data_IF_166287792131
#
_entry.id   IF_166287792131
#
_cell.length_a   1.000
_cell.length_b   1.000
_cell.length_c   1.000
_cell.angle_alpha   90.00
_cell.angle_beta   90.00
_cell.angle_gamma   90.00
#
_symmetry.space_group_name_H-M   'P 1'
#
loop_
_entity.id
_entity.type
_entity.pdbx_description
1 polymer ?
#
# COMPACT_ATOMS: atom_id res chain seq x y z
N UNK A 1 4.72 -17.32 -23.55
CA UNK A 1 4.65 -15.98 -23.75
C UNK A 1 5.83 -15.44 -23.64
N UNK A 2 5.89 -14.41 -24.81
CA UNK A 2 7.13 -13.59 -24.26
C UNK A 2 6.12 -12.05 -23.75
N UNK A 3 7.12 -11.39 -23.04
CA UNK A 3 6.20 -10.36 -22.69
C UNK A 3 7.30 -9.01 -22.98
N UNK A 4 6.31 -7.59 -23.01
CA UNK A 4 6.93 -6.48 -23.07
C UNK A 4 6.98 -5.52 -21.91
N UNK A 5 7.76 -4.56 -21.80
CA UNK A 5 8.22 -3.80 -20.52
C UNK A 5 7.04 -3.35 -20.13
N UNK A 6 6.10 -2.99 -20.55
CA UNK A 6 4.69 -2.50 -19.87
C UNK A 6 3.73 -3.95 -19.15
N UNK A 7 4.28 -5.23 -19.80
CA UNK A 7 3.14 -5.91 -19.35
C UNK A 7 4.41 -6.64 -18.19
N UNK A 8 5.57 -6.14 -18.17
CA UNK A 8 6.54 -7.10 -17.10
C UNK A 8 6.52 -6.19 -16.01
N UNK A 9 6.40 -4.98 -15.75
CA UNK A 9 6.14 -4.11 -14.92
C UNK A 9 4.84 -3.85 -14.31
N UNK A 10 3.79 -4.31 -15.48
CA UNK A 10 2.46 -4.01 -14.35
C UNK A 10 2.34 -5.47 -13.83
N UNK A 11 2.86 -6.15 -14.29
CA UNK A 11 2.95 -7.68 -13.56
C UNK A 11 3.17 -7.23 -12.27
N UNK A 12 4.92 -6.82 -12.50
CA UNK A 12 5.69 -6.94 -10.96
C UNK A 12 5.37 -5.59 -10.30
N UNK A 13 4.64 -4.66 -10.52
CA UNK A 13 4.21 -2.93 -9.86
C UNK A 13 3.19 -3.29 -8.69
N UNK A 14 2.15 -4.19 -8.80
CA UNK A 14 1.44 -4.42 -8.15
C UNK A 14 1.23 -5.84 -6.97
N UNK A 15 2.35 -6.41 -6.91
CA UNK A 15 2.08 -7.74 -6.20
C UNK A 15 3.28 -7.57 -4.78
N UNK A 16 2.41 -7.41 -3.79
CA UNK A 16 2.63 -8.20 -2.58
C UNK A 16 2.85 -9.56 -3.22
N UNK A 17 4.28 -10.16 -2.98
CA UNK A 17 4.63 -11.62 -3.45
C UNK A 17 3.73 -12.50 -2.31
N UNK A 18 3.09 -13.60 -2.12
CA UNK A 18 2.36 -13.78 -1.52
C UNK A 18 2.92 -14.84 -0.85
N UNK A 19 3.96 -15.37 0.47
CA UNK A 19 4.76 -16.41 0.72
C UNK A 19 3.54 -17.27 1.18
N UNK A 20 3.70 -18.42 0.24
CA UNK A 20 3.23 -19.83 0.92
C UNK A 20 3.67 -20.74 2.01
N UNK A 21 2.49 -21.23 2.78
CA UNK A 21 2.94 -21.66 4.18
C UNK A 21 4.50 -22.58 4.32
N UNK A 22 5.14 -22.42 5.12
CA UNK A 22 6.82 -23.06 5.36
C UNK A 22 7.59 -23.06 4.01
N UNK A 23 7.27 -21.97 3.09
CA UNK A 23 8.19 -21.03 1.84
C UNK A 23 9.21 -20.47 2.11
N UNK A 24 10.63 -20.83 2.16
CA UNK A 24 11.94 -19.94 2.69
C UNK A 24 11.31 -18.31 2.19
N UNK A 25 12.14 -17.34 2.75
CA UNK A 25 11.81 -15.64 2.16
C UNK A 25 12.89 -16.29 0.39
N UNK A 26 14.01 -17.01 0.90
CA UNK A 26 15.12 -17.14 0.16
C UNK A 26 14.57 -17.86 -1.17
N UNK A 27 14.10 -18.86 -0.98
CA UNK A 27 13.21 -19.96 -1.83
C UNK A 27 12.51 -18.53 -2.66
N UNK A 28 11.35 -17.96 -2.35
CA UNK A 28 10.44 -17.43 -2.81
C UNK A 28 11.18 -16.35 -3.76
N UNK A 29 11.93 -15.84 -3.01
CA UNK A 29 12.73 -14.50 -3.65
C UNK A 29 13.52 -15.25 -5.34
N UNK A 30 14.13 -15.94 -4.87
CA UNK A 30 15.07 -16.51 -6.01
C UNK A 30 13.89 -17.19 -7.28
N UNK A 31 12.74 -17.81 -7.13
CA UNK A 31 12.08 -17.73 -8.09
C UNK A 31 11.66 -16.53 -8.95
N UNK A 32 11.18 -15.44 -7.63
CA UNK A 32 10.78 -14.20 -8.74
C UNK A 32 11.53 -13.51 -9.31
N UNK A 33 12.92 -13.48 -8.84
CA UNK A 33 14.19 -12.51 -9.61
C UNK A 33 14.81 -13.19 -10.91
N UNK A 34 14.60 -14.71 -10.38
CA UNK A 34 15.08 -15.93 -11.76
C UNK A 34 14.10 -15.28 -12.93
N UNK A 35 12.81 -15.52 -12.58
CA UNK A 35 11.23 -15.35 -13.34
C UNK A 35 11.69 -13.91 -13.74
N UNK A 36 11.70 -12.56 -13.14
CA UNK A 36 11.72 -11.33 -13.59
C UNK A 36 12.77 -11.16 -14.39
N UNK A 37 14.40 -11.70 -14.76
CA UNK A 37 15.35 -11.34 -14.84
C UNK A 37 15.04 -12.07 -16.34
N UNK A 38 14.58 -13.44 -15.90
CA UNK A 38 14.57 -14.15 -17.84
C UNK A 38 13.15 -13.59 -18.74
N UNK A 39 12.30 -12.66 -17.88
CA UNK A 39 11.42 -12.10 -19.07
C UNK A 39 11.64 -10.52 -19.51
N UNK A 40 12.55 -10.06 -19.02
CA UNK A 40 13.50 -8.97 -19.02
C UNK A 40 14.15 -9.35 -20.44
N UNK A 41 14.89 -10.59 -20.01
CA UNK A 41 15.95 -10.78 -21.62
C UNK A 41 15.53 -11.23 -22.33
N UNK A 42 14.34 -11.85 -22.42
CA UNK A 42 13.25 -12.32 -23.32
C UNK A 42 12.88 -11.11 -24.01
N UNK A 43 12.75 -10.15 -23.65
CA UNK A 43 11.53 -8.85 -23.81
C UNK A 43 12.80 -8.01 -24.10
N UNK A 44 14.10 -7.70 -23.93
CA UNK A 44 15.60 -7.14 -24.73
C UNK A 44 15.80 -7.76 -26.11
N UNK A 45 15.90 -9.24 -26.03
CA UNK A 45 16.34 -9.91 -27.30
C UNK A 45 15.26 -9.99 -28.35
N UNK A 46 13.68 -9.89 -27.90
CA UNK A 46 12.96 -9.18 -28.97
C UNK A 46 12.70 -8.56 -29.63
N UNK A 47 12.93 -6.63 -29.00
CA UNK A 47 12.85 -5.56 -28.93
C UNK A 47 11.10 -5.46 -29.49
N UNK A 48 10.38 -4.85 -28.25
CA UNK A 48 9.17 -4.53 -29.00
C UNK A 48 9.38 -2.94 -29.45
N UNK A 49 8.16 -2.59 -30.01
CA UNK A 49 7.78 -0.85 -29.87
C UNK A 49 7.39 0.13 -29.06
N UNK A 50 7.07 -0.64 -27.95
CA UNK A 50 6.80 0.92 -26.65
C UNK A 50 7.98 1.03 -26.31
N UNK A 51 9.26 0.47 -26.32
CA UNK A 51 10.51 1.44 -25.91
C UNK A 51 11.21 1.86 -27.19
N UNK A 52 12.37 3.19 -27.20
CA UNK A 52 12.77 3.19 -28.03
C UNK A 52 13.99 1.98 -28.36
N UNK A 53 14.86 1.62 -29.39
CA UNK A 53 16.21 0.63 -29.13
C UNK A 53 17.10 0.95 -28.23
N UNK A 54 17.49 2.10 -28.04
CA UNK A 54 18.57 2.38 -27.02
C UNK A 54 18.22 2.35 -26.16
N UNK A 55 16.71 2.04 -25.47
CA UNK A 55 16.49 1.24 -24.16
C UNK A 55 16.86 0.36 -24.11
N UNK A 56 16.05 -1.07 -25.10
CA UNK A 56 16.77 -2.13 -24.96
C UNK A 56 17.70 -2.12 -24.88
N UNK A 57 19.34 -2.02 -25.42
CA UNK A 57 20.52 -2.09 -25.46
C UNK A 57 20.93 -1.78 -24.52
N UNK A 58 20.47 -0.63 -23.48
CA UNK A 58 21.11 -0.61 -21.96
C UNK A 58 20.03 -1.30 -21.12
N UNK A 59 18.96 -1.54 -21.09
CA UNK A 59 18.44 -3.01 -20.45
C UNK A 59 19.22 -3.99 -20.84
N UNK A 60 19.24 -4.84 -21.89
CA UNK A 60 20.50 -5.83 -22.03
C UNK A 60 22.08 -5.74 -20.88
N UNK A 61 22.50 -4.39 -21.86
CA UNK A 61 23.89 -4.43 -21.58
C UNK A 61 24.17 -3.82 -19.92
N UNK A 62 23.18 -2.77 -19.65
CA UNK A 62 23.58 -2.50 -18.14
C UNK A 62 22.62 -2.57 -16.89
N UNK A 63 21.36 -3.05 -17.56
CA UNK A 63 20.50 -3.07 -16.65
C UNK A 63 20.16 -4.13 -15.73
N UNK A 64 19.94 -5.29 -16.81
CA UNK A 64 19.74 -6.65 -15.92
C UNK A 64 20.67 -6.91 -15.67
N UNK A 65 22.24 -6.92 -15.68
CA UNK A 65 23.52 -7.49 -14.91
C UNK A 65 23.43 -6.84 -13.85
N UNK A 66 23.16 -6.02 -13.26
CA UNK A 66 23.40 -4.70 -12.69
C UNK A 66 21.93 -5.52 -11.73
N UNK A 67 20.46 -5.78 -12.06
CA UNK A 67 19.93 -6.19 -11.50
C UNK A 67 20.09 -7.67 -10.82
N UNK A 68 20.95 -8.73 -11.53
CA UNK A 68 21.19 -9.90 -11.30
C UNK A 68 22.29 -9.93 -9.78
N UNK A 69 23.16 -8.89 -9.94
CA UNK A 69 24.20 -8.65 -8.64
C UNK A 69 23.54 -8.32 -7.37
N UNK A 70 22.32 -7.41 -7.83
CA UNK A 70 21.29 -6.92 -6.47
C UNK A 70 20.68 -7.97 -6.18
N UNK A 71 20.03 -9.07 -6.43
CA UNK A 71 19.59 -10.27 -6.70
C UNK A 71 20.37 -10.82 -5.86
N UNK A 72 21.90 -10.80 -5.82
CA UNK A 72 21.96 -12.35 -5.75
C UNK A 72 22.71 -11.50 -4.22
N UNK A 73 22.98 -10.68 -4.19
CA UNK A 73 23.61 -9.70 -2.57
C UNK A 73 22.19 -9.76 -1.68
N UNK A 74 20.53 -9.57 -2.32
CA UNK A 74 19.73 -9.61 -1.18
C UNK A 74 19.38 -11.13 -0.86
N UNK A 75 20.02 -12.70 -1.75
CA UNK A 75 19.59 -13.53 -1.28
C UNK A 75 20.95 -13.66 -0.51
N UNK A 76 21.74 -13.05 -0.48
CA UNK A 76 23.28 -13.87 0.55
C UNK A 76 22.94 -12.84 2.01
N UNK A 77 22.27 -12.02 1.59
CA UNK A 77 21.84 -11.10 3.28
C UNK A 77 21.01 -11.43 3.63
N UNK A 78 19.91 -12.69 3.29
CA UNK A 78 18.90 -13.37 3.72
C UNK A 78 19.45 -14.44 4.47
N UNK A 79 20.20 -15.29 3.72
CA UNK A 79 21.10 -16.22 4.24
C UNK A 79 22.32 -16.00 5.50
N UNK A 80 22.76 -15.00 5.39
CA UNK A 80 23.46 -14.73 6.61
C UNK A 80 22.87 -14.31 7.88
N UNK A 81 21.26 -14.09 7.54
CA UNK A 81 20.47 -13.59 8.73
C UNK A 81 20.00 -15.04 9.40
N UNK A 82 19.46 -15.95 8.46
CA UNK A 82 19.48 -17.39 9.01
C UNK A 82 20.15 -17.92 9.71
N UNK A 83 21.82 -17.50 9.20
CA UNK A 83 22.58 -18.03 9.69
C UNK A 83 23.35 -17.55 11.35
N UNK A 84 22.23 -16.10 11.72
CA UNK A 84 22.68 -15.60 12.70
C UNK A 84 24.10 -14.50 12.31
N UNK A 85 24.55 -14.13 11.18
CA UNK A 85 25.43 -13.00 11.10
C UNK A 85 25.24 -11.75 10.97
N UNK A 86 24.79 -11.43 12.06
CA UNK A 86 24.30 -10.20 11.89
C UNK A 86 25.23 -8.61 11.81
N UNK A 87 26.56 -8.99 12.37
CA UNK A 87 27.28 -7.78 11.80
C UNK A 87 27.35 -7.68 9.99
N UNK A 88 27.55 -9.40 9.36
CA UNK A 88 28.34 -9.30 8.21
C UNK A 88 26.79 -8.92 6.94
N UNK A 89 25.69 -9.43 7.78
CA UNK A 89 24.20 -9.29 7.07
C UNK A 89 24.53 -7.55 7.05
N UNK A 90 24.46 -6.66 7.91
CA UNK A 90 24.70 -5.18 8.02
C UNK A 90 25.62 -5.13 7.10
N UNK A 91 26.48 -5.09 7.12
CA UNK A 91 27.46 -4.60 5.85
C UNK A 91 27.24 -4.64 4.70
N UNK A 92 26.85 -6.25 4.16
CA UNK A 92 26.26 -6.15 3.45
C UNK A 92 24.77 -5.63 2.72
N UNK A 93 24.05 -5.50 3.30
CA UNK A 93 23.31 -4.50 2.91
C UNK A 93 23.32 -3.03 2.67
N UNK A 94 24.87 -2.10 3.96
CA UNK A 94 25.10 -1.10 3.49
C UNK A 94 25.87 -1.29 2.22
N UNK A 95 26.45 -2.17 1.85
CA UNK A 95 27.56 -2.58 0.46
C UNK A 95 26.31 -2.22 -0.84
N UNK A 96 24.77 -3.10 -0.60
CA UNK A 96 23.80 -3.18 -1.44
C UNK A 96 23.22 -1.42 -1.85
N UNK A 97 23.16 -0.95 -0.48
CA UNK A 97 22.52 0.78 -0.74
C UNK A 97 23.67 1.03 -1.69
N UNK A 98 24.75 1.31 -1.70
CA UNK A 98 26.14 2.19 -1.85
C UNK A 98 26.19 1.58 -3.29
N UNK A 99 25.59 0.16 -4.02
CA UNK A 99 26.16 0.10 -5.38
C UNK A 99 24.92 0.41 -5.91
N UNK A 100 23.41 0.69 -5.27
CA UNK A 100 22.17 1.09 -5.71
C UNK A 100 22.45 3.14 -5.79
N UNK A 101 23.15 3.65 -4.99
CA UNK A 101 23.71 4.64 -5.37
C UNK A 101 23.90 5.23 -6.48
N UNK A 102 25.62 4.34 -6.41
CA UNK A 102 26.70 4.71 -7.70
C UNK A 102 26.10 4.09 -8.97
N UNK A 103 24.74 3.28 -8.76
CA UNK A 103 23.92 3.08 -10.20
C UNK A 103 23.04 4.12 -10.49
N UNK A 104 22.98 5.02 -9.73
CA UNK A 104 22.04 6.13 -10.09
C UNK A 104 20.33 5.61 -9.86
N UNK A 105 20.35 4.81 -9.08
CA UNK A 105 19.02 3.66 -8.68
C UNK A 105 18.04 4.51 -7.72
N UNK A 106 18.92 5.10 -6.96
CA UNK A 106 18.22 5.94 -5.51
C UNK A 106 17.51 6.99 -5.85
N UNK A 107 15.77 6.62 -5.80
CA UNK A 107 15.54 8.74 -6.18
C UNK A 107 15.03 9.04 -4.90
N UNK A 108 14.56 9.92 -5.05
CA UNK A 108 14.37 10.95 -3.43
C UNK A 108 12.37 11.42 -3.55
N UNK A 109 12.08 12.03 -2.89
CA UNK A 109 11.08 12.49 -2.44
C UNK A 109 10.92 13.73 -1.87
N UNK A 110 10.72 14.48 -2.30
CA UNK A 110 10.57 15.85 -1.19
C UNK A 110 9.33 15.89 -1.28
N UNK A 111 8.97 16.12 0.28
CA UNK A 111 7.48 16.79 0.33
C UNK A 111 7.81 18.07 1.03
N UNK A 112 7.22 19.44 0.61
CA UNK A 112 7.75 20.96 1.02
C UNK A 112 6.64 20.72 2.25
N UNK A 113 6.82 22.23 2.66
CA UNK A 113 5.98 23.20 4.17
C UNK A 113 4.75 23.37 3.53
N UNK A 114 3.78 23.01 4.70
CA UNK A 114 2.77 23.56 4.19
C UNK A 114 1.87 22.07 3.94
N UNK A 115 2.38 21.29 3.27
CA UNK A 115 1.83 19.75 2.90
C UNK A 115 0.94 19.20 4.16
N UNK A 116 -0.18 18.81 4.16
CA UNK A 116 -0.65 18.36 4.96
C UNK A 116 -0.65 16.52 4.65
N UNK A 117 0.04 15.79 5.98
CA UNK A 117 -0.34 14.37 5.90
C UNK A 117 -1.67 14.09 7.37
N UNK A 118 -1.88 12.64 7.38
CA UNK A 118 -2.81 12.11 8.49
C UNK A 118 -2.10 11.05 8.80
N UNK A 119 -2.92 10.95 10.49
CA UNK A 119 -2.10 9.35 10.93
C UNK A 119 -3.54 9.14 11.59
N UNK A 120 -4.09 7.90 12.08
CA UNK A 120 -4.90 7.46 12.78
C UNK A 120 -4.90 6.86 14.04
N UNK A 121 -6.05 6.66 14.94
CA UNK A 121 -5.69 5.60 15.84
C UNK A 121 -6.74 5.24 15.89
N UNK A 122 -6.98 3.63 16.58
CA UNK A 122 -8.18 3.31 16.66
C UNK A 122 -8.72 3.60 18.44
N UNK A 123 -10.23 3.27 18.22
CA UNK A 123 -10.56 2.93 19.60
C UNK A 123 -11.51 4.69 19.84
N UNK A 124 -12.68 4.59 21.09
CA UNK A 124 -13.02 5.29 21.72
C UNK A 124 -13.17 5.87 22.49
N UNK A 125 -11.61 6.13 23.10
CA UNK A 125 -11.04 6.69 23.98
C UNK A 125 -10.99 8.26 23.75
N UNK A 126 -10.62 9.16 24.82
CA UNK A 126 -10.52 10.59 24.51
C UNK A 126 -8.90 10.84 24.23
N UNK A 127 -8.66 10.91 23.21
CA UNK A 127 -7.18 10.95 22.95
C UNK A 127 -6.98 12.68 22.34
N UNK A 128 -5.59 13.05 23.01
CA UNK A 128 -4.80 14.06 22.72
C UNK A 128 -3.81 13.76 21.72
N UNK A 129 -3.12 15.09 21.35
CA UNK A 129 -2.41 15.18 20.06
C UNK A 129 -0.83 14.50 20.46
N UNK A 130 -0.23 13.75 21.98
CA UNK A 130 0.62 12.92 22.23
C UNK A 130 -0.04 11.42 21.79
N UNK A 131 -1.03 10.80 21.82
CA UNK A 131 -1.68 9.89 21.64
C UNK A 131 -1.43 9.38 20.18
N UNK A 132 -1.65 10.65 19.56
CA UNK A 132 -2.11 10.47 17.97
C UNK A 132 -0.52 10.62 17.28
N UNK A 133 0.71 10.65 17.86
CA UNK A 133 1.67 10.80 17.66
C UNK A 133 2.41 9.33 17.39
N UNK A 134 3.99 9.57 17.03
CA UNK A 134 4.36 7.97 17.42
C UNK A 134 4.36 7.90 18.93
N UNK A 135 4.37 6.45 18.83
CA UNK A 135 4.70 5.91 20.12
C UNK A 135 5.88 6.58 21.04
N UNK A 136 5.91 6.95 22.51
CA UNK A 136 6.03 7.31 23.17
C UNK A 136 7.59 6.39 24.03
N UNK A 137 8.53 6.31 23.86
CA UNK A 137 9.81 6.17 23.96
C UNK A 137 9.57 5.63 25.62
N UNK A 138 9.08 5.41 26.11
CA UNK A 138 8.34 5.43 27.87
C UNK A 138 7.57 3.88 27.48
N UNK A 139 6.88 3.71 26.11
CA UNK A 139 5.81 2.88 26.22
C UNK A 139 6.42 2.10 24.94
N UNK A 140 7.89 1.94 24.81
CA UNK A 140 8.06 1.21 23.26
C UNK A 140 8.33 -0.28 23.37
N UNK A 141 7.51 -1.21 24.99
CA UNK A 141 7.47 -2.26 24.59
C UNK A 141 5.85 -2.46 23.49
N UNK A 142 5.22 -1.38 23.68
CA UNK A 142 4.19 -1.47 22.67
C UNK A 142 4.29 -1.52 21.21
N UNK A 143 5.58 -1.49 21.13
CA UNK A 143 6.37 -0.93 19.45
C UNK A 143 6.69 -2.42 19.00
N UNK A 144 5.39 -3.03 18.77
CA UNK A 144 5.47 -4.44 17.76
C UNK A 144 6.54 -4.29 16.65
N UNK A 145 6.88 -5.37 15.94
CA UNK A 145 7.74 -5.50 14.56
C UNK A 145 7.01 -5.01 13.81
N UNK A 146 6.97 -4.31 13.10
CA UNK A 146 6.33 -3.88 11.19
C UNK A 146 7.57 -4.41 10.51
N UNK A 147 6.64 -4.25 9.24
CA UNK A 147 7.48 -4.08 8.20
C UNK A 147 8.59 -2.94 8.14
N UNK A 148 8.48 -1.92 8.16
CA UNK A 148 9.22 -1.02 8.48
C UNK A 148 9.51 -0.06 9.47
N UNK A 149 9.77 -0.98 10.66
CA UNK A 149 10.54 -0.68 12.09
C UNK A 149 10.94 -2.07 12.54
N UNK A 150 12.13 -1.20 13.41
CA UNK A 150 12.10 -2.77 14.62
C UNK A 150 11.23 -2.48 16.02
N UNK A 151 11.38 -3.78 16.67
CA UNK A 151 10.34 -3.68 17.72
C UNK A 151 10.86 -3.04 19.00
N UNK A 152 10.27 -2.41 19.49
CA UNK A 152 10.80 -1.59 20.46
C UNK A 152 11.47 0.16 20.21
N UNK A 153 11.48 0.36 18.44
CA UNK A 153 11.92 1.31 17.88
C UNK A 153 10.73 2.52 17.34
N UNK A 154 10.22 2.94 18.22
CA UNK A 154 9.46 4.21 17.16
C UNK A 154 9.22 4.48 16.48
N UNK A 155 8.97 4.67 15.41
CA UNK A 155 8.65 5.49 14.11
C UNK A 155 7.35 6.05 14.10
N UNK A 156 6.69 7.40 13.18
CA UNK A 156 6.32 8.06 13.06
C UNK A 156 5.64 7.88 11.17
N UNK A 157 4.44 6.65 11.57
CA UNK A 157 3.28 6.83 10.32
C UNK A 157 2.75 7.71 9.87
N UNK A 158 2.85 7.95 8.50
CA UNK A 158 1.67 9.13 8.07
C UNK A 158 1.25 8.69 7.03
N UNK A 159 -0.30 8.48 6.82
CA UNK A 159 -0.27 8.72 4.90
C UNK A 159 -0.56 10.08 3.87
N UNK A 160 0.06 10.29 3.11
CA UNK A 160 0.07 11.57 2.32
C UNK A 160 -0.60 11.54 1.01
N UNK A 161 -1.34 12.34 0.51
CA UNK A 161 -1.78 12.86 -0.87
C UNK A 161 -1.00 13.80 -1.73
N UNK A 162 -0.55 12.86 -2.83
CA UNK A 162 0.37 13.88 -3.82
C UNK A 162 0.06 15.20 -4.29
N UNK A 163 -1.58 15.19 -4.82
CA UNK A 163 -2.47 16.29 -5.08
C UNK A 163 -2.40 17.75 -4.25
N UNK A 164 -3.40 18.41 -4.94
CA UNK A 164 -3.70 19.98 -3.89
C UNK A 164 -4.33 19.53 -2.95
N UNK A 165 -4.82 20.55 -2.16
CA UNK A 165 -5.47 19.96 -0.70
C UNK A 165 -7.53 19.21 -1.20
N UNK A 166 -7.82 19.78 -2.00
CA UNK A 166 -8.95 19.65 -2.35
C UNK A 166 -9.44 18.12 -2.06
N UNK A 167 -8.23 16.77 -1.72
CA UNK A 167 -8.87 15.29 -1.31
C UNK A 167 -8.18 14.89 -0.56
N UNK A 168 -8.19 15.40 0.19
CA UNK A 168 -7.67 15.08 2.11
C UNK A 168 -8.51 14.05 2.56
N UNK A 169 -9.50 13.65 2.32
CA UNK A 169 -9.93 12.66 1.98
C UNK A 169 -9.29 11.03 1.90
N UNK A 170 -8.67 11.12 0.69
CA UNK A 170 -8.04 9.90 0.28
C UNK A 170 -6.65 9.18 1.28
N UNK A 171 -6.02 10.28 1.97
CA UNK A 171 -5.01 10.27 2.54
C UNK A 171 -5.49 9.65 4.27
N UNK A 172 -6.93 9.67 4.40
CA UNK A 172 -7.38 9.35 5.71
C UNK A 172 -7.85 8.29 5.11
N UNK A 173 -8.36 7.78 3.99
CA UNK A 173 -9.50 6.43 3.76
C UNK A 173 -7.69 5.38 3.76
N UNK A 174 -7.26 5.92 2.99
CA UNK A 174 -5.72 4.91 3.23
C UNK A 174 -5.13 4.75 4.52
N UNK A 175 -5.08 5.70 5.20
CA UNK A 175 -4.74 5.69 6.62
C UNK A 175 -5.49 4.32 7.68
N UNK A 176 -6.40 4.55 7.25
CA UNK A 176 -8.45 3.74 7.71
C UNK A 176 -8.08 2.73 7.28
N UNK A 177 -7.67 2.44 5.59
CA UNK A 177 -7.17 1.00 5.41
C UNK A 177 -6.23 0.12 6.32
N UNK A 178 -5.06 0.86 5.94
CA UNK A 178 -3.70 0.27 6.99
C UNK A 178 -3.71 -0.06 8.07
N UNK A 179 -4.66 0.70 8.73
CA UNK A 179 -5.12 0.43 10.19
C UNK A 179 -6.52 -0.64 10.54
N UNK A 180 -6.58 -1.80 9.58
CA UNK A 180 -7.40 -2.66 9.19
C UNK A 180 -9.16 -1.70 9.59
N UNK A 181 -9.42 -0.80 8.76
CA UNK A 181 -10.56 -0.24 8.94
C UNK A 181 -11.86 -0.30 9.76
N UNK A 182 -11.14 0.12 11.22
CA UNK A 182 -11.58 0.08 12.14
C UNK A 182 -12.89 0.89 12.21
N UNK A 183 -14.20 0.69 13.09
CA UNK A 183 -15.32 0.92 12.85
C UNK A 183 -15.43 2.70 14.14
N UNK A 184 -14.64 2.47 15.16
CA UNK A 184 -14.14 4.17 15.56
C UNK A 184 -12.46 4.27 15.69
N UNK A 185 -12.71 5.51 15.29
CA UNK A 185 -10.88 5.97 15.00
C UNK A 185 -10.86 7.13 15.52
N UNK A 186 -9.47 8.10 15.42
CA UNK A 186 -9.74 9.58 15.82
C UNK A 186 -8.71 9.48 14.61
N UNK A 187 -8.30 10.78 14.12
CA UNK A 187 -7.22 11.23 13.41
C UNK A 187 -6.67 12.84 13.77
N UNK A 188 -5.42 12.66 13.20
CA UNK A 188 -4.96 14.35 13.40
C UNK A 188 -4.41 14.63 12.07
N UNK A 189 -4.58 16.17 11.75
CA UNK A 189 -4.16 16.67 10.49
C UNK A 189 -2.61 16.67 10.82
N UNK A 190 -1.53 16.39 10.25
CA UNK A 190 -0.32 17.07 10.19
C UNK A 190 0.18 18.07 9.17
N UNK A 191 0.40 18.86 9.43
CA UNK A 191 0.59 20.21 8.67
C UNK A 191 2.69 20.32 8.90
N UNK A 192 2.82 20.18 8.21
CA UNK A 192 4.48 20.22 7.71
C UNK A 192 5.04 21.65 7.54
N UNK A 193 5.96 21.64 8.56
CA UNK A 193 6.99 23.28 9.26
C UNK A 193 8.24 23.42 8.28
N UNK A 194 8.79 21.48 8.26
CA UNK A 194 10.12 22.15 7.34
C UNK A 194 10.25 20.74 6.25
N UNK A 195 10.65 21.16 5.05
CA UNK A 195 10.62 20.11 3.89
C UNK A 195 11.39 18.94 4.26
N UNK A 196 11.00 17.40 4.28
CA UNK A 196 11.49 16.51 4.49
C UNK A 196 11.55 15.67 2.98
N UNK A 197 12.74 15.11 2.96
CA UNK A 197 13.16 14.31 2.48
C UNK A 197 12.93 12.60 2.16
N UNK A 198 12.32 11.84 1.12
CA UNK A 198 12.44 10.88 1.63
C UNK A 198 13.31 9.49 0.26
N UNK A 199 13.17 8.26 0.93
CA UNK A 199 13.72 7.48 0.38
C UNK A 199 12.55 7.49 -0.82
N UNK A 200 12.64 7.08 -2.32
CA UNK A 200 11.13 7.28 -3.06
C UNK A 200 10.64 5.92 -3.44
N UNK A 201 9.87 5.11 -2.41
CA UNK A 201 9.02 3.76 -2.78
C UNK A 201 7.52 4.26 -2.99
N UNK A 202 7.08 5.28 -3.19
CA UNK A 202 5.72 5.11 -3.34
C UNK A 202 5.42 5.23 -4.84
N UNK A 203 5.62 5.70 -5.61
CA UNK A 203 5.36 5.56 -6.84
C UNK A 203 5.36 4.09 -7.78
N UNK A 204 4.36 3.71 -8.23
CA UNK A 204 3.97 2.37 -8.94
C UNK A 204 4.46 2.02 -10.03
N UNK A 205 5.26 1.36 -10.75
CA UNK A 205 6.00 1.11 -12.12
C UNK A 205 4.91 1.39 -12.88
N UNK A 206 3.62 1.15 -12.82
CA UNK A 206 2.64 1.28 -13.91
C UNK A 206 2.22 2.81 -14.19
N UNK A 207 2.68 3.63 -13.09
CA UNK A 207 2.65 5.48 -13.43
C UNK A 207 3.79 5.75 -13.75
N UNK A 208 4.57 5.39 -13.40
CA UNK A 208 5.88 5.66 -14.33
C UNK A 208 5.76 5.12 -15.80
N UNK A 209 4.96 4.00 -16.28
CA UNK A 209 4.89 4.12 -17.73
C UNK A 209 3.59 5.15 -18.17
N UNK A 210 2.82 4.94 -17.53
CA UNK A 210 1.38 6.35 -17.74
C UNK A 210 2.43 7.16 -18.31
N UNK A 211 2.74 7.76 -17.42
CA UNK A 211 3.48 8.96 -17.22
C UNK A 211 4.66 9.70 -18.92
N UNK A 212 5.28 8.29 -18.96
CA UNK A 212 6.37 8.18 -20.29
C UNK A 212 5.41 7.51 -21.73
N UNK A 213 3.91 7.11 -21.57
CA UNK A 213 3.28 7.19 -22.71
C UNK A 213 2.44 8.53 -22.92
N UNK A 214 2.39 9.24 -21.83
CA UNK A 214 1.38 10.62 -21.63
C UNK A 214 2.45 11.58 -22.30
N UNK A 215 3.53 11.58 -22.19
CA UNK A 215 4.25 12.29 -22.54
C UNK A 215 4.30 12.87 -23.64
N UNK A 216 4.49 14.45 -24.05
CA UNK A 216 4.06 15.07 -25.42
C UNK A 216 5.51 15.52 -26.11
N UNK A 217 6.36 15.23 -25.94
CA UNK A 217 7.83 15.73 -26.22
C UNK A 217 8.88 14.71 -26.13
N UNK A 218 9.90 14.73 -26.83
CA UNK A 218 11.10 13.96 -26.96
C UNK A 218 11.81 13.89 -25.39
N UNK A 219 12.34 15.18 -24.93
CA UNK A 219 12.84 15.76 -23.62
C UNK A 219 11.95 14.99 -22.43
N UNK A 220 10.64 15.12 -22.31
CA UNK A 220 9.67 13.96 -21.33
C UNK A 220 9.78 13.41 -21.48
N UNK A 221 9.89 12.41 -22.37
CA UNK A 221 9.78 10.93 -23.02
C UNK A 221 11.12 10.47 -22.18
N UNK A 222 12.14 10.78 -22.41
CA UNK A 222 13.84 10.85 -22.20
C UNK A 222 14.13 10.71 -20.65
N UNK A 223 13.38 11.72 -19.77
CA UNK A 223 13.33 11.98 -18.87
C UNK A 223 12.75 10.58 -17.86
N UNK A 224 11.35 10.10 -18.46
CA UNK A 224 10.46 9.30 -18.02
C UNK A 224 11.14 7.68 -18.20
N UNK A 225 12.13 7.89 -19.30
CA UNK A 225 12.78 6.64 -19.63
C UNK A 225 13.51 6.24 -18.54
N UNK A 226 14.50 7.50 -18.08
CA UNK A 226 15.41 7.54 -16.86
C UNK A 226 14.72 7.16 -15.99
N UNK A 227 13.54 7.97 -15.41
CA UNK A 227 12.97 7.18 -14.16
C UNK A 227 12.55 5.66 -14.31
N UNK A 228 12.33 5.23 -15.29
CA UNK A 228 11.70 3.90 -15.48
C UNK A 228 13.22 3.12 -15.39
N UNK A 229 14.23 3.20 -16.22
CA UNK A 229 16.03 2.79 -15.39
C UNK A 229 15.66 2.36 -14.18
N UNK A 230 15.72 3.71 -14.01
CA UNK A 230 15.69 3.85 -12.10
C UNK A 230 15.02 2.91 -11.22
N UNK A 231 13.87 2.75 -11.75
CA UNK A 231 12.61 1.76 -11.01
C UNK A 231 13.23 0.65 -11.47
N UNK A 232 13.93 0.08 -12.54
CA UNK A 232 13.98 -1.17 -12.85
C UNK A 232 14.88 -1.43 -12.03
N UNK A 233 16.01 -0.77 -11.58
CA UNK A 233 17.52 -0.89 -11.10
C UNK A 233 17.17 -0.99 -9.09
N UNK A 234 15.91 -0.34 -9.16
CA UNK A 234 15.39 -0.13 -7.42
C UNK A 234 14.63 -1.75 -7.23
N UNK A 235 14.33 -2.21 -8.44
CA UNK A 235 13.16 -3.58 -8.18
C UNK A 235 13.27 -4.50 -7.76
N UNK A 236 14.43 -4.72 -7.60
CA UNK A 236 14.96 -6.31 -6.74
C UNK A 236 14.75 -5.97 -5.11
N UNK A 237 15.36 -4.76 -4.81
CA UNK A 237 15.04 -4.29 -3.30
C UNK A 237 13.72 -3.84 -2.76
N UNK A 238 12.93 -3.49 -3.67
CA UNK A 238 11.68 -3.43 -3.50
C UNK A 238 10.39 -4.26 -3.26
N UNK A 239 10.66 -5.22 -4.17
CA UNK A 239 10.48 -6.92 -4.21
C UNK A 239 10.53 -7.38 -2.87
N UNK A 240 11.59 -7.64 -2.63
CA UNK A 240 11.85 -8.09 -1.01
C UNK A 240 11.59 -7.21 0.21
N UNK A 241 10.93 -5.96 -0.10
CA UNK A 241 10.39 -4.95 0.89
C UNK A 241 9.14 -5.06 1.24
N UNK A 242 8.04 -5.42 -0.06
CA UNK A 242 6.83 -5.87 -0.03
C UNK A 242 6.55 -7.11 -0.32
N UNK A 243 6.90 -8.24 0.22
CA UNK A 243 6.70 -9.62 0.10
C UNK A 243 5.79 -9.41 1.66
N UNK A 244 4.66 -10.35 1.39
CA UNK A 244 3.67 -10.19 2.05
C UNK A 244 3.24 -11.80 2.93
N UNK A 245 2.48 -11.93 3.60
CA UNK A 245 1.89 -13.30 4.00
C UNK A 245 0.33 -13.18 3.21
N UNK A 246 -0.13 -14.07 3.13
CA UNK A 246 -1.40 -14.67 3.51
C UNK A 246 -1.84 -14.38 4.34
N UNK A 247 -3.23 -13.77 4.33
CA UNK A 247 -3.94 -13.99 5.47
C UNK A 247 -4.30 -15.06 6.63
N UNK A 248 -4.82 -15.91 5.61
CA UNK A 248 -5.20 -17.36 6.41
C UNK A 248 -3.54 -18.08 6.81
N UNK A 249 -1.95 -17.32 6.85
CA UNK A 249 -1.47 -18.27 7.44
C UNK A 249 -0.78 -17.19 8.55
N UNK A 250 -1.55 -16.01 8.91
CA UNK A 250 -1.68 -15.17 10.16
C UNK A 250 -1.86 -15.96 11.12
N UNK A 251 -0.92 -16.50 11.96
CA UNK A 251 -1.28 -16.96 13.46
C UNK A 251 -1.71 -15.78 14.53
N UNK A 252 -2.15 -15.94 15.45
CA UNK A 252 -2.09 -14.79 16.78
C UNK A 252 -0.76 -15.47 17.26
N UNK A 253 0.13 -14.80 17.22
CA UNK A 253 1.31 -14.82 18.52
C UNK A 253 2.48 -14.84 17.58
N UNK A 254 2.58 -15.07 15.96
CA UNK A 254 3.65 -14.56 15.80
C UNK A 254 4.72 -13.53 16.02
N UNK A 255 5.89 -13.44 16.16
CA UNK A 255 6.47 -12.87 16.91
C UNK A 255 7.66 -12.17 15.72
N UNK A 256 8.39 -13.22 14.91
CA UNK A 256 9.09 -12.92 13.89
C UNK A 256 8.88 -12.95 12.15
N UNK A 257 9.18 -13.06 11.92
CA UNK A 257 8.45 -12.11 10.28
C UNK A 257 9.77 -12.71 8.96
N UNK A 258 10.30 -13.55 8.25
CA UNK A 258 11.21 -13.41 7.56
C UNK A 258 11.23 -12.58 6.43
N UNK A 259 10.17 -11.78 5.98
CA UNK A 259 9.59 -10.95 5.35
C UNK A 259 9.91 -9.86 5.43
N UNK A 260 10.43 -9.53 7.30
CA UNK A 260 10.43 -8.22 7.13
C UNK A 260 12.00 -7.80 7.80
N UNK A 261 13.19 -8.83 7.33
CA UNK A 261 14.24 -8.48 7.57
C UNK A 261 14.82 -8.03 6.28
N UNK A 262 14.47 -7.19 5.41
CA UNK A 262 15.36 -6.45 4.23
C UNK A 262 14.54 -4.95 4.30
N UNK A 263 13.64 -4.98 4.53
CA UNK A 263 12.86 -3.71 5.06
C UNK A 263 13.03 -2.97 6.36
N UNK A 264 13.60 -4.26 7.50
CA UNK A 264 14.08 -3.55 8.57
C UNK A 264 15.45 -3.02 8.70
N UNK A 265 16.50 -3.79 8.11
CA UNK A 265 17.49 -3.22 7.29
C UNK A 265 17.66 -1.97 6.88
N UNK A 266 17.05 -1.41 5.78
CA UNK A 266 16.18 -0.70 5.18
C UNK A 266 16.02 0.89 6.24
N UNK A 267 15.64 0.23 7.28
CA UNK A 267 14.98 1.59 8.41
C UNK A 267 15.82 1.69 9.18
N UNK A 268 16.83 0.84 9.74
CA UNK A 268 18.53 0.69 10.56
C UNK A 268 19.01 1.77 9.74
N UNK A 269 19.35 1.73 8.33
CA UNK A 269 20.09 2.43 7.39
C UNK A 269 19.96 3.57 6.87
N UNK A 270 18.67 3.77 6.49
CA UNK A 270 17.60 5.40 6.74
C UNK A 270 17.89 5.90 7.61
N UNK A 271 17.80 5.20 8.76
CA UNK A 271 17.96 6.12 10.47
C UNK A 271 19.41 6.40 10.59
N UNK A 272 20.14 6.06 10.05
CA UNK A 272 21.64 5.97 10.39
C UNK A 272 22.19 7.30 9.03
N UNK A 273 21.43 7.62 7.61
CA UNK A 273 21.37 8.55 7.26
C UNK A 273 21.19 9.49 7.43
N UNK A 274 21.79 10.39 6.72
CA UNK A 274 22.06 12.23 6.47
C UNK A 274 21.12 12.15 5.26
N UNK A 275 20.88 11.91 4.21
CA UNK A 275 20.25 11.56 3.00
C UNK A 275 18.53 11.91 3.15
N UNK A 276 18.09 10.93 4.39
CA UNK A 276 16.85 10.67 4.28
C UNK A 276 16.25 11.00 5.45
N UNK A 277 14.90 11.47 5.76
CA UNK A 277 14.33 11.74 6.62
C UNK A 277 13.41 10.17 6.90
N UNK A 278 13.36 9.67 5.99
CA UNK A 278 12.36 8.39 6.14
C UNK A 278 12.22 7.48 4.70
N UNK A 279 11.25 6.43 4.62
CA UNK A 279 10.64 6.16 3.66
C UNK A 279 9.82 6.31 2.88
N UNK A 280 9.16 6.51 1.58
CA UNK A 280 8.06 7.10 1.32
C UNK A 280 7.86 5.68 0.32
N UNK A 281 6.35 5.29 1.05
CA UNK A 281 5.66 3.40 0.66
C UNK A 281 4.68 3.64 -0.14
N UNK A 282 4.52 3.06 -1.29
CA UNK A 282 2.82 2.79 -1.62
C UNK A 282 2.53 1.74 -0.93
N UNK A 283 0.87 1.68 -0.58
CA UNK A 283 0.07 0.64 0.21
C UNK A 283 0.83 -0.32 0.42
N UNK A 284 1.12 -1.40 1.35
CA UNK A 284 1.13 -3.07 1.55
C UNK A 284 0.48 -3.33 2.15
N UNK A 285 -0.82 -3.06 2.31
CA UNK A 285 -2.13 -3.29 3.08
C UNK A 285 -2.81 -4.83 1.65
N UNK A 286 -3.31 -5.26 2.78
CA UNK A 286 -4.31 -6.60 2.10
C UNK A 286 -5.39 -6.42 1.09
N UNK A 287 -5.86 -5.25 0.94
CA UNK A 287 -7.12 -4.65 0.63
C UNK A 287 -6.29 -3.99 -0.53
N UNK A 288 -7.30 -4.61 -2.06
CA UNK A 288 -6.86 -4.05 -2.90
C UNK A 288 -7.31 -2.58 -3.43
N UNK A 289 -8.26 -2.30 -2.65
CA UNK A 289 -8.40 -0.90 -2.82
C UNK A 289 -7.67 0.70 -2.07
N UNK A 290 -6.95 -0.13 -1.27
CA UNK A 290 -5.73 0.56 -0.37
C UNK A 290 -4.63 1.15 -1.72
N UNK A 291 -4.50 -0.20 -2.40
CA UNK A 291 -3.29 -0.34 -3.52
C UNK A 291 -3.78 0.52 -4.81
N UNK A 292 -4.69 1.48 -4.90
CA UNK A 292 -5.86 1.34 -6.16
C UNK A 292 -5.63 3.37 -5.89
N UNK A 293 -5.38 3.75 -4.63
CA UNK A 293 -5.34 4.84 -4.26
C UNK A 293 -3.86 5.67 -4.88
N UNK A 294 -4.10 6.85 -5.33
CA UNK A 294 -2.71 7.79 -5.12
C UNK A 294 -2.07 8.14 -3.92
N UNK A 295 -2.70 8.18 -3.01
CA UNK A 295 -2.01 8.44 -1.72
C UNK A 295 -1.32 7.00 -1.17
N UNK A 296 0.10 7.33 -0.85
CA UNK A 296 0.76 6.92 0.05
C UNK A 296 1.27 6.90 1.28
N UNK A 297 2.16 6.50 1.63
CA UNK A 297 2.65 6.49 3.07
C UNK A 297 4.32 6.84 3.19
N UNK A 298 4.23 7.47 4.46
CA UNK A 298 5.46 8.03 4.74
C UNK A 298 6.13 7.14 6.95
N UNK A 299 7.26 6.73 6.10
CA UNK A 299 7.61 6.10 7.56
C UNK A 299 8.97 7.11 8.17
N UNK A 300 8.91 7.32 9.39
CA UNK A 300 10.27 8.35 9.72
C UNK A 300 10.63 7.61 11.29
N UNK A 301 11.92 6.97 10.93
CA UNK A 301 12.30 6.52 12.39
C UNK A 301 12.63 7.56 13.04
N UNK A 302 12.30 7.36 14.66
CA UNK A 302 13.11 8.76 15.57
C UNK A 302 14.67 8.20 15.80
N UNK A 303 15.04 9.65 15.75
CA UNK A 303 16.11 9.91 15.67
C UNK A 303 16.81 10.50 17.26
N UNK A 304 16.52 11.24 17.72
CA UNK A 304 16.65 12.45 19.11
C UNK A 304 15.32 12.01 19.92
N UNK A 305 15.18 11.46 21.13
CA UNK A 305 13.96 11.14 21.72
C UNK A 305 14.25 12.22 22.98
N UNK A 306 13.40 12.83 23.43
CA UNK A 306 13.41 13.39 24.88
C UNK A 306 12.96 12.50 25.45
N UNK A 307 13.66 12.77 26.59
CA UNK A 307 13.78 11.99 27.92
C UNK A 307 12.42 12.49 28.75
N UNK A 308 12.05 13.51 28.49
CA UNK A 308 10.62 14.07 29.33
C UNK A 308 9.64 13.47 28.88
N UNK A 309 8.98 13.65 27.50
CA UNK A 309 8.18 12.79 27.02
C UNK A 309 7.83 11.76 26.12
N UNK A 310 9.30 11.23 25.68
CA UNK A 310 9.45 10.10 25.21
C UNK A 310 9.23 10.32 23.34
N UNK A 311 9.39 11.55 23.18
CA UNK A 311 8.50 11.82 21.97
C UNK A 311 9.89 12.60 21.26
N UNK A 312 9.96 12.55 19.54
CA UNK A 312 11.23 12.83 19.10
C UNK A 312 11.53 14.12 19.48
N UNK A 313 12.16 15.13 19.60
CA UNK A 313 12.69 16.30 19.62
C UNK A 313 12.67 17.22 18.30
N UNK A 314 12.82 16.46 17.10
CA UNK A 314 12.88 16.96 15.89
C UNK A 314 11.92 16.86 15.18
N UNK A 315 10.94 16.01 15.10
CA UNK A 315 9.86 15.68 14.68
C UNK A 315 8.79 16.74 15.39
N UNK A 316 8.75 16.90 17.08
CA UNK A 316 8.05 18.08 17.43
C UNK A 316 7.63 18.92 16.59
N UNK A 317 9.40 19.69 15.83
CA UNK A 317 9.41 20.67 15.19
C UNK A 317 8.96 20.66 14.05
N UNK A 318 9.19 19.53 13.10
CA UNK A 318 8.55 19.52 11.55
C UNK A 318 7.27 19.32 11.17
N UNK A 319 6.20 19.06 12.93
CA UNK A 319 4.81 18.59 12.14
C UNK A 319 3.92 19.72 13.41
N UNK A 320 3.04 20.39 12.88
CA UNK A 320 1.86 21.16 13.24
C UNK A 320 0.86 20.03 13.33
N UNK A 321 0.24 20.04 14.83
CA UNK A 321 -0.97 19.22 14.71
C UNK A 321 -2.01 19.69 14.69
N UNK A 322 -3.15 19.49 14.31
CA UNK A 322 -4.88 19.25 14.35
C UNK A 322 -5.15 19.72 15.89
N UNK A 323 -6.28 19.55 16.14
CA UNK A 323 -7.19 18.74 17.34
C UNK A 323 -7.44 17.38 16.82
N UNK A 324 -7.55 16.21 17.62
CA UNK A 324 -7.84 14.89 17.48
C UNK A 324 -9.61 15.16 16.59
N UNK A 325 -10.15 14.39 15.99
CA UNK A 325 -11.19 14.51 15.63
C UNK A 325 -11.52 13.14 15.27
N UNK A 326 -12.67 12.85 15.93
CA UNK A 326 -13.67 11.39 16.13
C UNK A 326 -14.10 10.92 15.08
N UNK A 327 -14.27 9.93 14.27
CA UNK A 327 -14.98 9.58 12.82
C UNK A 327 -15.76 8.00 13.90
N UNK A 328 -17.23 7.71 13.49
CA UNK A 328 -17.58 6.72 14.08
C UNK A 328 -18.58 5.86 13.01
N UNK A 329 -18.14 5.04 12.63
CA UNK A 329 -19.01 4.34 10.92
C UNK A 329 -20.30 4.02 11.60
N UNK A 330 -20.39 4.11 12.96
CA UNK A 330 -21.36 3.01 13.30
C UNK A 330 -22.65 4.56 13.54
N UNK A 331 -22.50 5.60 14.04
CA UNK A 331 -22.78 6.65 13.80
C UNK A 331 -23.32 7.54 12.66
N UNK A 332 -22.46 7.27 11.72
CA UNK A 332 -22.93 7.45 10.54
C UNK A 332 -23.62 6.55 9.68
N UNK A 333 -23.58 5.29 9.82
CA UNK A 333 -24.39 4.31 9.17
C UNK A 333 -25.89 4.42 9.78
N UNK A 334 -26.02 5.00 11.43
CA UNK A 334 -27.32 5.09 11.75
C UNK A 334 -28.04 6.36 11.02
N UNK A 335 -27.70 6.60 10.31
CA UNK A 335 -28.30 8.31 9.68
C UNK A 335 -28.93 7.87 8.45
N UNK A 336 -28.39 6.51 7.92
CA UNK A 336 -29.23 6.01 6.72
C UNK A 336 -30.47 4.86 7.30
N UNK A 337 -30.60 4.35 8.52
CA UNK A 337 -31.63 3.58 8.94
C UNK A 337 -33.07 3.90 8.04
N UNK A 338 -33.24 4.92 8.33
CA UNK A 338 -34.66 5.16 7.28
C UNK A 338 -33.98 4.50 6.19
N UNK A 339 -33.18 4.97 5.01
CA UNK A 339 -33.16 4.43 3.83
C UNK A 339 -33.07 2.74 3.53
N UNK A 340 -32.75 2.65 4.31
CA UNK A 340 -32.20 0.83 4.85
C UNK A 340 -33.95 0.32 5.28
N UNK A 341 -34.62 1.13 6.02
CA UNK A 341 -36.06 0.67 6.18
C UNK A 341 -36.80 0.47 4.82
N UNK A 342 -36.76 1.92 4.08
CA UNK A 342 -37.74 1.61 2.90
C UNK A 342 -37.08 0.61 1.70
N UNK A 343 -35.96 -0.47 2.09
CA UNK A 343 -35.12 -1.55 1.23
C UNK A 343 -35.84 -2.52 1.65
N UNK A 344 -36.14 -2.73 2.89
CA UNK A 344 -36.32 -3.74 3.71
C UNK A 344 -38.20 -4.22 3.20
N UNK A 345 -38.46 -2.80 3.32
CA UNK A 345 -39.99 -2.67 3.03
C UNK A 345 -40.17 -3.05 1.13
N UNK A 346 -39.30 -2.77 0.48
CA UNK A 346 -39.32 -2.74 -1.06
C UNK A 346 -38.71 -4.55 -1.33
N UNK A 347 -37.96 -5.33 -0.34
CA UNK A 347 -37.60 -6.31 -0.72
C UNK A 347 -38.48 -7.54 -0.14
N UNK A 348 -39.52 -6.88 0.45
CA UNK A 348 -40.64 -7.72 1.57
C UNK A 348 -41.91 -7.67 0.15
N UNK A 349 -42.06 -6.71 -0.60
CA UNK A 349 -42.95 -6.15 -1.95
C UNK A 349 -42.61 -7.16 -2.84
N UNK A 350 -41.14 -7.31 -3.32
CA UNK A 350 -40.54 -7.79 -4.63
C UNK A 350 -40.86 -9.58 -4.34
N UNK A 351 -40.52 -9.75 -3.15
CA UNK A 351 -40.53 -11.32 -2.53
C UNK A 351 -41.89 -11.93 -2.76
N UNK A 352 -43.02 -11.29 -2.51
CA UNK A 352 -44.39 -10.81 -2.44
C UNK A 352 -44.84 -11.46 -3.74
N UNK A 353 -44.43 -10.84 -4.76
CA UNK A 353 -44.46 -10.39 -5.89
C UNK A 353 -44.14 -12.08 -7.01
N UNK A 354 -43.05 -12.17 -6.52
CA UNK A 354 -41.76 -13.04 -7.27
C UNK A 354 -42.66 -14.73 -6.09
N UNK A 355 -43.50 -14.72 -5.40
CA UNK A 355 -44.19 -15.98 -5.02
C UNK A 355 -45.17 -16.04 -6.01
N UNK A 356 -46.17 -14.98 -6.21
CA UNK A 356 -47.22 -15.15 -6.95
C UNK A 356 -46.15 -15.54 -8.11
N UNK A 357 -45.85 -14.64 -8.99
CA UNK A 357 -44.96 -14.69 -10.63
C UNK A 357 -43.65 -15.56 -10.39
N UNK A 358 -43.54 -16.88 -10.13
CA UNK A 358 -42.37 -17.53 -10.24
C UNK A 358 -41.22 -17.16 -11.47
N UNK A 359 -40.33 -16.30 -11.10
CA UNK A 359 -39.16 -16.06 -12.26
C UNK A 359 -37.87 -16.53 -11.99
N UNK A 360 -37.58 -16.55 -13.46
CA UNK A 360 -35.82 -17.90 -13.15
C UNK A 360 -35.47 -16.82 -12.39
N UNK A 361 -34.05 -17.81 -12.35
CA UNK A 361 -32.70 -16.89 -11.40
C UNK A 361 -32.01 -16.20 -11.86
N UNK A 362 -32.08 -16.22 -13.48
CA UNK A 362 -31.94 -14.91 -14.04
C UNK A 362 -32.49 -13.36 -14.05
N UNK A 363 -33.79 -13.74 -13.99
CA UNK A 363 -34.69 -12.38 -13.86
C UNK A 363 -34.14 -11.30 -13.33
N UNK A 364 -34.40 -9.96 -13.51
CA UNK A 364 -33.49 -8.58 -13.33
C UNK A 364 -34.22 -8.39 -11.61
N UNK A 365 -35.91 -9.22 -11.60
CA UNK A 365 -35.96 -8.72 -9.78
C UNK A 365 -35.61 -9.80 -9.25
N UNK A 366 -35.03 -10.75 -9.64
CA UNK A 366 -34.32 -12.24 -8.40
C UNK A 366 -33.43 -11.33 -8.35
N UNK A 367 -32.64 -10.48 -9.03
CA UNK A 367 -30.91 -10.37 -8.98
C UNK A 367 -31.32 -9.44 -7.87
N UNK A 368 -32.29 -7.93 -8.25
CA UNK A 368 -32.67 -7.15 -7.28
C UNK A 368 -33.21 -7.18 -5.64
N UNK A 369 -33.86 -8.32 -5.72
CA UNK A 369 -34.20 -8.99 -4.08
C UNK A 369 -32.99 -9.07 -3.72
N UNK A 370 -32.03 -9.89 -4.35
CA UNK A 370 -30.46 -10.22 -3.91
C UNK A 370 -29.59 -9.29 -3.40
N UNK A 371 -29.66 -7.96 -4.22
CA UNK A 371 -29.20 -6.61 -3.91
C UNK A 371 -29.21 -5.91 -2.50
N UNK A 372 -31.38 -6.43 -2.19
CA UNK A 372 -31.49 -5.60 -1.11
C UNK A 372 -30.64 -6.35 0.01
N UNK A 373 -31.32 -7.55 -0.40
CA UNK A 373 -30.92 -8.35 0.83
C UNK A 373 -29.56 -8.39 1.31
N UNK A 374 -28.45 -7.93 0.52
CA UNK A 374 -27.00 -8.22 0.52
C UNK A 374 -27.02 -7.10 1.38
N UNK A 375 -27.34 -5.75 0.59
CA UNK A 375 -27.26 -4.24 1.25
C UNK A 375 -28.19 -4.06 2.47
N UNK A 376 -28.62 -5.05 2.89
CA UNK A 376 -29.08 -5.15 4.58
C UNK A 376 -28.15 -5.83 5.00
N UNK A 377 -27.80 -7.45 4.56
CA UNK A 377 -26.60 -7.76 5.09
C UNK A 377 -25.51 -7.42 5.94
N UNK A 378 -24.71 -6.15 4.77
CA UNK A 378 -23.64 -5.16 4.93
C UNK A 378 -23.95 -4.49 5.85
N UNK A 379 -25.35 -4.00 5.78
CA UNK A 379 -25.80 -2.82 7.01
C UNK A 379 -26.03 -3.06 8.49
N UNK A 380 -26.18 -4.48 8.52
CA UNK A 380 -26.53 -5.00 9.56
C UNK A 380 -25.30 -5.43 10.64
N UNK A 381 -24.50 -5.91 9.82
CA UNK A 381 -22.96 -6.29 9.98
C UNK A 381 -21.97 -5.09 10.52
N UNK A 382 -22.45 -3.64 9.66
CA UNK A 382 -21.84 -2.53 10.21
C UNK A 382 -22.45 -1.88 11.43
N UNK A 383 -23.78 -2.11 11.76
CA UNK A 383 -24.35 -1.72 12.69
C UNK A 383 -23.82 -2.39 14.09
N UNK A 384 -23.66 -3.80 13.93
CA UNK A 384 -23.30 -4.71 14.90
C UNK A 384 -21.55 -4.22 15.91
N UNK A 385 -22.38 -3.81 16.84
CA UNK A 385 -21.02 -3.09 18.24
C UNK A 385 -20.08 -4.43 18.22
N UNK A 386 -20.59 -5.40 18.44
CA UNK A 386 -19.69 -6.65 18.42
C UNK A 386 -18.54 -6.55 17.33
N UNK A 387 -18.68 -6.05 16.46
CA UNK A 387 -17.57 -6.33 15.24
C UNK A 387 -16.74 -5.32 14.94
N UNK A 388 -15.64 -4.94 15.63
CA UNK A 388 -14.87 -4.22 15.91
C UNK A 388 -14.23 -3.06 14.71
N UNK A 389 -13.98 -3.72 13.19
CA UNK A 389 -13.63 -3.83 11.96
C UNK A 389 -14.69 -3.75 10.97
N UNK A 390 -14.58 -2.81 9.82
CA UNK A 390 -15.48 -2.19 8.96
C UNK A 390 -15.25 -3.58 7.78
N UNK A 391 -14.20 -3.91 7.35
CA UNK A 391 -12.99 -4.54 6.45
C UNK A 391 -14.27 -5.45 5.53
N UNK A 392 -14.68 -6.69 6.56
CA UNK A 392 -15.27 -7.64 5.68
C UNK A 392 -16.60 -6.91 4.60
N UNK A 393 -17.46 -5.90 5.69
CA UNK A 393 -18.83 -5.27 4.74
C UNK A 393 -18.21 -4.39 4.15
N UNK A 394 -17.29 -3.58 3.84
CA UNK A 394 -16.91 -2.79 2.90
C UNK A 394 -16.47 -3.52 1.46
N UNK A 395 -15.26 -4.97 1.41
CA UNK A 395 -15.24 -5.58 0.79
C UNK A 395 -16.87 -5.84 -0.45
N UNK A 396 -18.24 -6.17 1.09
CA UNK A 396 -19.10 -6.69 -0.02
C UNK A 396 -20.06 -5.49 -0.60
N UNK A 397 -19.67 -4.26 0.02
CA UNK A 397 -19.75 -3.32 -0.82
C UNK A 397 -19.44 -2.81 -1.82
N UNK A 398 -18.30 -2.90 -2.31
CA UNK A 398 -17.74 -2.81 -3.74
C UNK A 398 -17.79 -3.71 -4.61
N UNK A 399 -18.22 -5.09 -4.36
CA UNK A 399 -18.39 -6.17 -4.77
C UNK A 399 -20.36 -5.80 -5.51
N UNK A 400 -21.35 -5.53 -4.70
CA UNK A 400 -22.36 -4.97 -4.66
C UNK A 400 -22.80 -3.79 -5.37
N UNK A 401 -21.57 -3.07 -5.79
CA UNK A 401 -21.68 -1.55 -6.29
C UNK A 401 -21.44 -2.47 -7.73
N UNK A 402 -20.72 -3.03 -8.17
CA UNK A 402 -20.35 -3.63 -9.34
C UNK A 402 -21.67 -4.15 -10.35
N UNK A 403 -22.19 -4.95 -8.82
CA UNK A 403 -23.29 -6.09 -9.46
C UNK A 403 -24.68 -5.16 -9.94
N UNK A 404 -24.86 -3.81 -9.23
CA UNK A 404 -25.61 -2.29 -9.60
C UNK A 404 -25.11 -2.20 -10.81
N UNK A 405 -24.07 -1.37 -11.46
CA UNK A 405 -23.57 -0.91 -12.31
C UNK A 405 -24.36 -2.02 -13.42
N UNK A 406 -23.53 -3.40 -13.42
CA UNK A 406 -24.08 -4.26 -14.38
C UNK A 406 -25.68 -4.55 -14.64
N UNK A 407 -26.26 -4.07 -13.86
CA UNK A 407 -27.89 -4.40 -14.08
C UNK A 407 -28.07 -3.05 -14.47
N UNK A 408 -27.59 -2.04 -14.25
CA UNK A 408 -28.43 -1.02 -14.50
C UNK A 408 -27.95 -0.70 -16.10
N UNK A 409 -27.10 -1.17 -16.98
CA UNK A 409 -26.53 -1.04 -17.80
C UNK A 409 -27.59 -2.53 -18.90
N UNK A 410 -27.85 -3.40 -18.12
CA UNK A 410 -28.87 -4.39 -18.88
C UNK A 410 -30.34 -3.88 -18.88
N UNK A 411 -30.43 -3.08 -18.03
CA UNK A 411 -31.95 -2.27 -17.84
C UNK A 411 -31.88 -1.03 -18.61
N UNK A 412 -31.02 -0.60 -19.59
CA UNK A 412 -31.33 0.29 -20.36
C UNK A 412 -30.96 -0.39 -22.17
N UNK A 413 -30.80 -1.21 -21.78
CA UNK A 413 -30.66 -1.92 -23.50
C UNK A 413 -32.40 -2.56 -23.39
N UNK A 414 -33.05 -3.01 -22.44
CA UNK A 414 -34.19 -3.67 -22.32
C UNK A 414 -35.40 -2.18 -22.69
N UNK A 415 -34.70 -1.06 -22.69
CA UNK A 415 -35.69 0.21 -22.82
C UNK A 415 -35.33 0.65 -24.46
N UNK A 416 -34.19 0.46 -25.45
CA UNK A 416 -34.45 0.78 -26.20
C UNK A 416 -34.43 -0.54 -27.46
N UNK A 417 -35.45 -1.48 -27.13
CA UNK A 417 -35.95 -1.86 -28.24
C UNK A 417 -37.45 -1.59 -28.07
N UNK A 418 -37.35 -1.34 -29.28
CA UNK A 418 -39.39 -0.60 -29.53
C UNK A 418 -40.53 -1.73 -29.63
#
# INVERSE_FOLDING_TARGET
MIYNIHQILKKYSLLITIMQEHQPMTELLSQYYDSILKELTDSAATVFDDFPSSFYNNLSAKIIPKMKIQCEKILNILKLDQNHQHLEKRKQFADLIQLLKHDGAIRELTIDRESLMVRIRQGNGSYDRKALFHIPYSKRQRVSSQRFNISGDPCLYLSVYPGLKLFANEMLELAWMESGMPKVFHFCLYELQEKLVFLHFAKKGSEYLQEYDDSKTDEQKADRLEAIEQYLLTLPLRIACFVGIDHKYLKSNTYYYEEYVIPQLLMEWIQQSSCFDGLAYQSASGFHEARLLDSYNVVIPTKNIDLMDGHDKRLKKCFKLSAPEKISILEDIRKTENEMMEVIKYSKRLEEALLINPASGRHPYRRLLAICYSLYSIYSSLENENDLNAAFPMQQLDALYHSLLLISKTTLIISEKP
#
